data_IF_948840445558
#
_entry.id   IF_948840445558
#
_cell.length_a   1.000
_cell.length_b   1.000
_cell.length_c   1.000
_cell.angle_alpha   90.00
_cell.angle_beta   90.00
_cell.angle_gamma   90.00
#
_symmetry.space_group_name_H-M   'P 1'
#
loop_
_entity.id
_entity.type
_entity.pdbx_description
1 polymer ?
#
# COMPACT_ATOMS: atom_id res chain seq x y z
N UNK A 1 -19.90 14.26 -4.17
CA UNK A 1 -18.46 14.12 -3.46
C UNK A 1 -17.45 13.79 -3.86
N UNK A 2 -16.75 14.87 -3.55
CA UNK A 2 -14.96 14.91 -4.06
C UNK A 2 -14.53 13.73 -3.18
N UNK A 3 -14.42 12.56 -3.23
CA UNK A 3 -13.12 11.57 -2.96
C UNK A 3 -11.88 12.69 -2.95
N UNK A 4 -11.05 12.83 -1.64
CA UNK A 4 -9.70 13.30 -1.58
C UNK A 4 -8.81 13.13 -2.38
N UNK A 5 -7.86 13.13 -3.05
CA UNK A 5 -7.17 13.18 -3.64
C UNK A 5 -6.26 11.91 -3.52
N UNK A 6 -6.18 11.69 -1.86
CA UNK A 6 -5.63 11.45 -0.87
C UNK A 6 -5.74 9.86 -1.37
N UNK A 7 -7.60 9.25 -1.02
CA UNK A 7 -8.36 8.12 -1.01
C UNK A 7 -8.17 7.39 -1.91
N UNK A 8 -8.58 8.21 -3.25
CA UNK A 8 -8.33 7.31 -4.83
C UNK A 8 -6.45 7.15 -5.16
N UNK A 9 -5.76 7.72 -4.41
CA UNK A 9 -4.31 7.32 -4.41
C UNK A 9 -3.90 6.01 -3.65
N UNK A 10 -4.81 5.97 -2.19
CA UNK A 10 -4.72 5.01 -1.25
C UNK A 10 -5.43 3.52 -2.32
N UNK A 11 -6.86 4.02 -2.86
CA UNK A 11 -7.22 2.84 -3.90
C UNK A 11 -6.33 1.83 -4.79
N UNK A 12 -5.94 2.93 -5.31
CA UNK A 12 -5.09 2.22 -6.35
C UNK A 12 -3.99 1.80 -6.37
N UNK A 13 -3.13 2.14 -4.78
CA UNK A 13 -2.43 1.20 -3.98
C UNK A 13 -2.84 -0.38 -4.02
N UNK A 14 -3.93 -0.34 -3.13
CA UNK A 14 -4.24 -1.75 -2.65
C UNK A 14 -4.49 -2.31 -3.89
N UNK A 15 -5.19 -1.91 -5.28
CA UNK A 15 -5.13 -2.51 -6.40
C UNK A 15 -3.78 -3.00 -6.77
N UNK A 16 -2.74 -2.44 -7.06
CA UNK A 16 -1.67 -2.48 -7.48
C UNK A 16 -1.04 -3.73 -6.66
N UNK A 17 -0.84 -3.54 -5.38
CA UNK A 17 -0.45 -4.69 -4.59
C UNK A 17 -1.14 -6.08 -4.65
N UNK A 18 -2.68 -5.93 -4.45
CA UNK A 18 -3.48 -7.06 -5.41
C UNK A 18 -3.50 -7.57 -6.58
N UNK A 19 -3.12 -6.68 -7.57
CA UNK A 19 -2.64 -7.21 -8.62
C UNK A 19 -1.29 -7.73 -8.39
N UNK A 20 -0.27 -7.04 -8.20
CA UNK A 20 1.41 -7.66 -7.85
C UNK A 20 1.11 -9.35 -7.13
N UNK A 21 -0.27 -9.68 -6.66
CA UNK A 21 -0.19 -11.04 -5.60
C UNK A 21 -0.67 -11.63 -6.68
N UNK A 22 -1.58 -11.57 -7.29
CA UNK A 22 -1.99 -12.57 -8.10
C UNK A 22 -1.41 -13.04 -8.94
N UNK A 23 -0.34 -11.95 -9.60
CA UNK A 23 0.68 -12.61 -11.10
C UNK A 23 1.85 -13.17 -9.56
N UNK A 24 1.99 -12.86 -8.54
CA UNK A 24 3.29 -14.02 -8.06
C UNK A 24 2.18 -15.21 -7.56
N UNK A 25 1.11 -15.57 -7.56
CA UNK A 25 0.34 -16.53 -6.90
C UNK A 25 0.10 -17.40 -8.56
N UNK A 26 0.09 -16.77 -9.53
CA UNK A 26 -0.11 -17.91 -10.48
C UNK A 26 1.61 -18.24 -10.94
N UNK A 27 2.62 -17.11 -10.80
CA UNK A 27 3.93 -17.19 -11.28
C UNK A 27 4.25 -18.54 -10.69
N UNK A 28 3.88 -18.88 -9.48
CA UNK A 28 4.27 -19.91 -8.45
C UNK A 28 3.55 -21.14 -9.11
N UNK A 29 1.93 -20.98 -8.84
CA UNK A 29 1.24 -22.25 -9.80
C UNK A 29 2.30 -22.72 -10.89
N UNK A 30 2.69 -21.89 -11.84
CA UNK A 30 3.56 -22.12 -13.27
C UNK A 30 4.61 -22.73 -12.76
N UNK A 31 5.50 -22.82 -11.95
CA UNK A 31 6.61 -23.17 -11.23
C UNK A 31 6.42 -24.26 -10.89
N UNK A 32 5.22 -24.64 -10.10
CA UNK A 32 4.93 -25.69 -9.83
C UNK A 32 4.52 -26.80 -10.87
N UNK A 33 3.94 -26.72 -11.31
CA UNK A 33 3.92 -27.42 -13.43
C UNK A 33 4.85 -27.48 -13.89
N UNK A 34 6.30 -26.49 -14.15
CA UNK A 34 7.47 -26.71 -14.16
C UNK A 34 8.01 -27.57 -13.92
N UNK A 35 8.08 -28.17 -12.32
CA UNK A 35 8.72 -28.76 -11.61
C UNK A 35 8.06 -30.98 -12.11
N UNK A 36 6.90 -30.46 -12.65
CA UNK A 36 6.55 -32.09 -12.82
C UNK A 36 7.11 -32.08 -14.39
N UNK A 37 7.72 -30.98 -15.27
CA UNK A 37 7.69 -31.50 -17.04
C UNK A 37 9.38 -31.09 -17.13
N UNK A 38 10.45 -31.20 -16.56
CA UNK A 38 11.53 -30.48 -16.77
C UNK A 38 12.48 -31.50 -17.48
N UNK A 39 11.78 -32.39 -17.83
CA UNK A 39 12.57 -33.32 -19.31
C UNK A 39 12.31 -33.15 -20.42
N UNK A 40 11.44 -32.05 -21.06
CA UNK A 40 11.36 -31.57 -22.57
C UNK A 40 11.86 -30.62 -22.36
N UNK A 41 12.49 -30.06 -23.81
CA UNK A 41 12.90 -29.26 -24.85
C UNK A 41 11.96 -28.16 -24.73
N UNK A 42 10.53 -28.11 -24.15
CA UNK A 42 9.36 -26.56 -23.48
C UNK A 42 10.06 -26.03 -22.56
N UNK A 43 10.82 -26.60 -21.86
CA UNK A 43 11.67 -26.16 -20.77
C UNK A 43 11.73 -24.54 -20.63
N UNK A 44 12.58 -24.44 -22.02
CA UNK A 44 13.22 -22.47 -22.01
C UNK A 44 12.30 -21.53 -22.13
N UNK A 45 10.84 -21.94 -22.66
CA UNK A 45 9.91 -21.26 -22.95
C UNK A 45 9.32 -20.84 -21.91
N UNK A 46 9.10 -21.78 -21.01
CA UNK A 46 8.49 -21.67 -19.92
C UNK A 46 9.05 -20.96 -18.93
N UNK A 47 10.73 -21.16 -18.71
CA UNK A 47 11.43 -20.46 -17.87
C UNK A 47 11.16 -18.66 -18.25
N UNK A 48 11.44 -18.39 -19.64
CA UNK A 48 11.40 -17.04 -20.75
C UNK A 48 9.98 -16.41 -19.84
N UNK A 49 8.88 -17.33 -19.63
CA UNK A 49 7.64 -16.74 -19.20
C UNK A 49 7.62 -16.73 -18.10
N UNK A 50 8.20 -17.27 -17.09
CA UNK A 50 8.16 -17.08 -15.57
C UNK A 50 9.46 -15.97 -15.32
N UNK A 51 10.07 -15.42 -16.29
CA UNK A 51 10.91 -14.32 -16.17
C UNK A 51 9.33 -13.16 -16.25
N UNK A 52 9.49 -13.45 -17.30
CA UNK A 52 8.59 -11.83 -17.49
C UNK A 52 7.24 -11.54 -16.50
N UNK A 53 7.09 -12.84 -16.04
CA UNK A 53 5.48 -12.59 -14.50
C UNK A 53 6.45 -11.99 -13.67
N UNK A 54 7.88 -12.75 -13.67
CA UNK A 54 8.56 -11.79 -12.37
C UNK A 54 8.92 -10.83 -12.26
N UNK A 55 9.00 -9.98 -13.80
CA UNK A 55 9.66 -8.50 -13.82
C UNK A 55 8.32 -7.88 -13.49
N UNK A 56 7.24 -8.39 -14.53
CA UNK A 56 6.09 -7.83 -14.13
C UNK A 56 5.38 -7.22 -12.56
N UNK A 57 5.53 -8.40 -11.84
CA UNK A 57 5.83 -8.45 -10.73
C UNK A 57 6.01 -7.52 -9.80
N UNK A 58 7.57 -7.62 -10.04
CA UNK A 58 8.41 -6.57 -9.34
C UNK A 58 8.27 -5.29 -10.05
N UNK A 59 7.84 -4.72 -10.94
CA UNK A 59 7.34 -3.85 -11.88
C UNK A 59 6.08 -2.87 -10.55
N UNK A 60 4.88 -4.06 -10.37
CA UNK A 60 3.85 -3.83 -9.98
C UNK A 60 4.40 -3.47 -8.31
N UNK A 61 5.15 -4.41 -7.87
CA UNK A 61 5.56 -3.93 -6.08
C UNK A 61 6.24 -2.29 -6.27
N UNK A 62 7.04 -1.97 -7.28
CA UNK A 62 7.65 -0.83 -7.13
C UNK A 62 7.33 0.05 -7.79
N UNK A 63 6.29 -0.07 -8.34
CA UNK A 63 5.19 1.11 -8.53
C UNK A 63 3.91 1.29 -6.93
N UNK A 64 4.41 -0.36 -6.50
CA UNK A 64 3.19 0.07 -4.77
C UNK A 64 4.04 0.74 -3.74
N UNK A 65 5.02 0.58 -4.00
CA UNK A 65 6.03 1.09 -2.51
C UNK A 65 6.37 2.71 -2.95
N UNK A 66 6.25 3.15 -4.43
CA UNK A 66 6.30 4.70 -4.91
C UNK A 66 5.03 5.42 -4.19
N UNK A 67 4.06 4.36 -4.70
CA UNK A 67 2.64 5.20 -4.06
C UNK A 67 2.67 5.30 -2.60
N UNK A 68 3.02 4.25 -2.03
CA UNK A 68 2.92 3.81 -0.33
C UNK A 68 4.03 5.33 0.43
N UNK A 69 5.34 5.39 -0.50
CA UNK A 69 6.11 6.01 0.08
C UNK A 69 5.84 7.57 -0.34
N UNK A 70 5.36 8.48 -1.35
CA UNK A 70 5.36 9.46 -1.62
C UNK A 70 3.60 9.96 -1.47
N UNK A 71 2.67 9.10 -1.31
CA UNK A 71 1.09 9.28 -0.90
C UNK A 71 0.35 8.81 0.39
N UNK A 72 0.69 7.59 0.50
CA UNK A 72 0.15 6.68 1.68
C UNK A 72 0.98 7.75 2.82
N UNK A 73 2.47 7.42 3.28
CA UNK A 73 3.17 7.89 4.20
C UNK A 73 2.72 9.00 4.14
N UNK A 74 2.74 10.60 3.77
CA UNK A 74 2.25 11.61 3.92
C UNK A 74 1.67 11.89 4.07
N UNK A 75 0.39 11.19 4.12
CA UNK A 75 -0.84 11.75 4.42
C UNK A 75 -1.09 11.02 5.80
N UNK A 76 -0.77 10.10 5.96
CA UNK A 76 -0.71 9.13 7.83
C UNK A 76 -0.01 10.22 8.42
N UNK A 77 0.89 10.64 7.99
CA UNK A 77 1.98 11.46 8.95
C UNK A 77 1.08 13.61 8.74
N UNK A 78 0.37 14.08 8.41
CA UNK A 78 -0.39 14.54 8.64
C UNK A 78 -1.51 14.49 8.93
N UNK A 79 -2.27 13.43 9.26
CA UNK A 79 -3.34 12.96 9.65
C UNK A 79 -3.37 13.05 11.01
N UNK A 80 -2.15 12.13 11.38
CA UNK A 80 -1.38 12.04 12.69
C UNK A 80 -1.44 13.33 13.51
N UNK A 81 -0.53 14.17 12.90
CA UNK A 81 0.06 15.43 13.65
C UNK A 81 -1.24 16.52 13.75
N UNK A 82 -2.48 16.67 12.85
CA UNK A 82 -3.64 17.40 12.48
C UNK A 82 -4.55 16.78 14.10
N UNK A 83 -4.28 15.42 13.99
CA UNK A 83 -5.20 14.98 15.35
C UNK A 83 -4.72 15.48 16.51
N UNK A 84 -3.24 15.38 16.66
CA UNK A 84 -2.25 15.57 17.74
C UNK A 84 -2.29 17.24 18.48
N UNK A 85 -2.55 18.53 17.19
CA UNK A 85 -2.94 19.74 17.38
C UNK A 85 -4.30 19.90 17.73
N UNK A 86 -4.80 18.91 17.34
CA UNK A 86 -6.63 19.08 18.01
C UNK A 86 -7.01 18.45 19.11
N UNK A 87 -5.86 17.19 19.60
CA UNK A 87 -6.45 16.97 21.32
C UNK A 87 -5.45 17.73 21.96
N UNK A 88 -3.96 18.79 21.65
CA UNK A 88 -3.34 19.49 22.38
C UNK A 88 -4.51 20.83 22.69
N UNK A 89 -5.26 20.86 21.44
CA UNK A 89 -6.38 22.31 21.67
C UNK A 89 -7.47 22.09 22.61
N UNK A 90 -8.03 20.89 22.70
CA UNK A 90 -9.06 20.66 23.67
C UNK A 90 -8.47 20.51 24.69
N UNK A 91 -7.04 19.65 25.45
CA UNK A 91 -6.60 19.95 26.40
C UNK A 91 -6.44 21.49 27.13
N UNK A 92 -6.29 22.34 26.00
CA UNK A 92 -5.68 24.04 26.59
C UNK A 92 -7.13 24.25 26.94
N UNK A 93 -8.48 23.70 26.13
CA UNK A 93 -9.38 24.37 26.35
C UNK A 93 -10.15 24.19 27.83
N UNK A 94 -9.83 22.74 27.95
CA UNK A 94 -10.51 22.60 29.13
C UNK A 94 -9.75 22.51 30.45
N UNK A 95 -8.22 22.56 30.77
CA UNK A 95 -8.17 23.99 31.78
C UNK A 95 -8.07 25.12 31.79
N UNK A 96 -8.58 25.79 30.51
CA UNK A 96 -8.93 26.83 30.60
C UNK A 96 -10.19 27.16 31.07
N UNK A 97 -11.04 26.42 31.18
CA UNK A 97 -13.04 26.19 31.46
C UNK A 97 -12.42 26.33 32.69
N UNK A 98 -12.05 25.11 33.33
CA UNK A 98 -11.85 24.62 34.66
C UNK A 98 -10.96 25.71 35.51
N UNK A 99 -10.56 26.93 34.97
CA UNK A 99 -9.98 28.07 36.02
C UNK A 99 -11.01 28.98 35.49
N UNK A 100 -12.05 28.75 34.63
CA UNK A 100 -13.07 30.21 34.92
C UNK A 100 -14.43 29.61 35.71
N UNK A 101 -14.27 27.97 35.67
CA UNK A 101 -15.33 27.43 36.82
C UNK A 101 -14.59 27.88 38.13
N UNK A 102 -13.52 27.58 38.36
CA UNK A 102 -13.04 28.40 39.76
C UNK A 102 -12.85 29.58 40.05
N UNK A 103 -13.21 30.34 38.94
CA UNK A 103 -13.11 32.15 39.56
C UNK A 103 -14.24 32.58 39.33
N UNK A 104 -15.90 31.68 39.02
CA UNK A 104 -17.28 31.86 39.19
C UNK A 104 -17.88 31.60 40.54
#
# INVERSE_FOLDING_TARGET
MRFHKAESAFFVFIFVILAAGLVTLHAYGLLQSFADELHTASGLDKVIYLNKLLFATGVLLATALFFGIFFIYPLIRKQAMEEGKLRAMTVSLSARSETFEHAA
#
